data_IF_838936714895
#
_entry.id   IF_838936714895
#
_cell.length_a   1.000
_cell.length_b   1.000
_cell.length_c   1.000
_cell.angle_alpha   90.00
_cell.angle_beta   90.00
_cell.angle_gamma   90.00
#
_symmetry.space_group_name_H-M   'P 1'
#
loop_
_entity.id
_entity.type
_entity.pdbx_description
1 polymer ?
#
# COMPACT_ATOMS: atom_id res chain seq x y z
N UNK A 1 -21.28 -17.12 -11.52
CA UNK A 1 -19.81 -16.98 -11.45
C UNK A 1 -18.56 -18.19 -10.75
N UNK A 2 -18.24 -19.01 -11.52
CA UNK A 2 -16.84 -19.65 -10.53
C UNK A 2 -16.03 -18.90 -9.77
N UNK A 3 -16.18 -19.31 -8.21
CA UNK A 3 -15.33 -18.62 -6.84
C UNK A 3 -14.32 -18.83 -7.19
N UNK A 4 -13.72 -19.94 -8.00
CA UNK A 4 -12.53 -19.84 -7.62
C UNK A 4 -11.44 -18.82 -9.19
N UNK A 5 -12.15 -18.35 -10.01
CA UNK A 5 -12.16 -17.07 -10.87
C UNK A 5 -11.86 -16.08 -10.12
N UNK A 6 -12.92 -15.74 -8.86
CA UNK A 6 -13.18 -14.45 -8.53
C UNK A 6 -12.12 -14.63 -7.46
N UNK A 7 -11.35 -15.38 -6.71
CA UNK A 7 -10.79 -15.38 -5.74
C UNK A 7 -9.08 -15.04 -6.37
N UNK A 8 -8.82 -16.13 -7.55
CA UNK A 8 -7.80 -15.49 -8.17
C UNK A 8 -7.40 -14.52 -9.02
N UNK A 9 -8.71 -13.70 -9.66
CA UNK A 9 -8.77 -12.13 -10.13
C UNK A 9 -8.30 -11.06 -8.75
N UNK A 10 -8.87 -10.99 -7.45
CA UNK A 10 -9.04 -10.60 -6.01
C UNK A 10 -7.13 -10.85 -5.84
N UNK A 11 -6.19 -12.06 -5.78
CA UNK A 11 -4.95 -12.05 -5.80
C UNK A 11 -4.37 -11.66 -6.64
N UNK A 12 -4.57 -11.27 -8.00
CA UNK A 12 -3.73 -10.13 -9.02
C UNK A 12 -4.28 -8.91 -8.64
N UNK A 13 -5.29 -8.39 -7.93
CA UNK A 13 -5.41 -6.98 -8.04
C UNK A 13 -4.85 -6.54 -6.69
N UNK A 14 -4.60 -7.92 -5.52
CA UNK A 14 -3.73 -7.55 -4.31
C UNK A 14 -2.39 -7.86 -4.69
N UNK A 15 -1.79 -8.20 -5.71
CA UNK A 15 -0.51 -7.93 -6.15
C UNK A 15 -0.14 -6.84 -7.12
N UNK A 16 -1.13 -6.32 -7.64
CA UNK A 16 -1.32 -5.20 -8.31
C UNK A 16 -0.98 -4.30 -7.84
N UNK A 17 -1.96 -4.08 -6.99
CA UNK A 17 -2.05 -2.70 -5.78
C UNK A 17 -0.82 -2.67 -5.18
N UNK A 18 0.07 -3.63 -4.31
CA UNK A 18 0.91 -3.60 -4.17
C UNK A 18 2.71 -3.08 -4.65
N UNK A 19 2.59 -3.89 -5.99
CA UNK A 19 3.09 -3.29 -7.19
C UNK A 19 3.45 -1.64 -7.64
N UNK A 20 2.29 -0.64 -7.59
CA UNK A 20 1.50 0.39 -7.62
C UNK A 20 2.03 0.90 -6.53
N UNK A 21 1.08 0.56 -5.10
CA UNK A 21 2.02 1.09 -3.92
C UNK A 21 3.62 1.69 -3.84
N UNK A 22 4.05 0.62 -4.14
CA UNK A 22 5.75 0.85 -4.52
C UNK A 22 6.14 1.65 -5.41
N UNK A 23 5.49 1.84 -6.62
CA UNK A 23 5.93 2.43 -7.56
C UNK A 23 5.89 3.85 -7.14
N UNK A 24 4.56 4.19 -6.47
CA UNK A 24 3.85 5.74 -5.80
C UNK A 24 5.27 5.93 -4.95
N UNK A 25 5.34 5.23 -3.60
CA UNK A 25 5.89 5.66 -2.79
C UNK A 25 7.43 5.70 -3.37
N UNK A 26 8.16 5.17 -4.20
CA UNK A 26 9.43 5.43 -4.62
C UNK A 26 9.35 7.08 -4.82
N UNK A 27 8.49 7.10 -6.18
CA UNK A 27 8.06 8.43 -6.44
C UNK A 27 8.03 9.37 -6.14
N UNK A 28 6.65 9.24 -4.67
CA UNK A 28 7.14 10.51 -3.61
C UNK A 28 8.32 10.39 -3.13
N UNK A 29 9.20 9.45 -2.55
CA UNK A 29 10.16 9.46 -1.98
C UNK A 29 11.61 10.55 -2.35
N UNK A 30 12.15 9.95 -4.42
CA UNK A 30 12.33 10.77 -5.26
C UNK A 30 12.22 12.19 -5.30
N UNK A 31 10.95 11.98 -5.69
CA UNK A 31 10.79 14.07 -5.97
C UNK A 31 10.91 14.69 -4.77
N UNK A 32 10.43 14.35 -3.19
CA UNK A 32 11.20 14.93 -1.83
C UNK A 32 12.54 14.67 -1.47
N UNK A 33 13.29 13.87 -1.91
CA UNK A 33 14.87 14.25 -2.20
C UNK A 33 15.28 15.43 -2.77
N UNK A 34 14.70 15.30 -4.37
CA UNK A 34 14.90 16.13 -5.44
C UNK A 34 14.46 17.59 -4.94
N UNK A 35 13.66 17.64 -4.35
CA UNK A 35 13.19 18.72 -3.49
C UNK A 35 14.25 19.51 -2.67
N UNK A 36 14.36 18.34 -1.71
CA UNK A 36 15.42 18.88 -0.39
C UNK A 36 17.04 19.14 -0.85
N UNK A 37 17.03 18.35 -2.22
CA UNK A 37 18.74 18.56 -2.51
C UNK A 37 18.53 19.82 -3.72
N UNK A 38 17.68 20.31 -4.66
CA UNK A 38 17.25 21.32 -5.11
C UNK A 38 17.50 22.66 -4.03
N UNK A 39 17.54 22.65 -3.35
CA UNK A 39 18.06 24.26 -2.63
C UNK A 39 19.86 24.30 -2.18
N UNK A 40 20.63 23.08 -2.58
CA UNK A 40 21.86 23.19 -2.45
C UNK A 40 22.78 23.80 -3.30
N UNK A 41 22.03 24.21 -4.96
CA UNK A 41 22.38 24.19 -5.78
C UNK A 41 21.85 25.91 -6.10
N UNK A 42 21.91 26.82 -4.95
CA UNK A 42 21.93 28.49 -5.43
C UNK A 42 22.90 28.95 -5.69
N UNK A 43 22.84 29.46 -7.01
CA UNK A 43 24.41 30.22 -7.16
C UNK A 43 24.11 31.65 -6.22
N UNK A 44 25.60 32.09 -5.23
CA UNK A 44 26.06 32.74 -4.60
C UNK A 44 25.44 34.16 -4.68
N UNK A 45 25.14 34.74 -5.97
CA UNK A 45 24.30 35.69 -6.77
C UNK A 45 22.95 35.98 -6.44
N UNK A 46 22.53 35.24 -6.05
CA UNK A 46 20.75 36.00 -5.31
C UNK A 46 20.71 36.65 -4.60
N UNK A 47 19.65 37.77 -4.66
CA UNK A 47 19.46 38.74 -3.89
C UNK A 47 19.30 38.20 -2.50
N UNK A 48 19.36 38.22 -1.45
CA UNK A 48 19.54 38.29 -0.26
C UNK A 48 18.23 37.77 0.38
N UNK A 49 17.32 38.74 -0.07
CA UNK A 49 15.83 38.45 0.77
C UNK A 49 15.46 37.15 0.06
N UNK A 50 15.86 37.02 -1.20
CA UNK A 50 15.27 35.87 -2.07
C UNK A 50 15.87 34.49 -1.29
N UNK A 51 17.27 34.41 -1.45
CA UNK A 51 18.31 33.50 -0.58
C UNK A 51 17.66 33.06 0.92
N UNK A 52 17.28 33.60 1.90
CA UNK A 52 16.41 33.29 2.61
C UNK A 52 14.89 33.24 3.45
N UNK A 53 14.19 32.88 2.17
CA UNK A 53 12.91 32.53 1.64
C UNK A 53 12.80 31.03 1.14
N UNK A 54 13.73 30.59 0.34
CA UNK A 54 13.56 29.90 -0.49
C UNK A 54 14.25 28.10 0.24
N UNK A 55 15.29 28.30 1.06
CA UNK A 55 15.54 27.12 2.01
C UNK A 55 14.42 26.58 2.53
N UNK A 56 13.88 27.18 3.75
CA UNK A 56 12.91 26.63 4.61
C UNK A 56 11.68 25.98 3.88
N UNK A 57 11.15 26.83 2.88
CA UNK A 57 9.99 26.60 2.27
C UNK A 57 10.29 25.04 1.62
N UNK A 58 11.10 24.81 0.78
CA UNK A 58 11.76 23.80 0.03
C UNK A 58 11.45 22.33 0.90
N UNK A 59 12.15 22.78 1.80
CA UNK A 59 12.33 21.65 3.00
C UNK A 59 11.68 21.37 3.13
N UNK A 60 10.60 22.30 4.06
CA UNK A 60 9.18 22.08 4.51
C UNK A 60 8.41 21.36 3.49
N UNK A 61 8.11 21.98 1.83
CA UNK A 61 7.35 21.29 0.83
C UNK A 61 7.90 19.51 0.84
N UNK A 62 9.38 19.38 0.73
CA UNK A 62 9.30 18.01 0.82
C UNK A 62 9.04 17.21 1.65
N UNK A 63 9.20 17.67 2.84
CA UNK A 63 8.74 16.76 3.98
C UNK A 63 7.23 16.84 4.07
N UNK A 64 6.49 17.61 3.39
CA UNK A 64 5.19 17.33 3.50
C UNK A 64 4.73 16.37 2.45
N UNK A 65 5.49 16.52 0.94
CA UNK A 65 5.54 15.54 0.00
C UNK A 65 5.53 14.04 0.75
N UNK A 66 6.51 14.17 1.28
CA UNK A 66 7.18 12.55 2.17
C UNK A 66 6.09 11.98 2.99
N UNK A 67 5.45 12.59 3.77
CA UNK A 67 4.11 12.78 4.44
C UNK A 67 2.70 11.64 3.65
N UNK A 68 2.63 12.80 2.70
CA UNK A 68 1.56 12.76 1.40
C UNK A 68 1.70 11.52 0.69
N UNK A 69 3.14 11.52 0.24
CA UNK A 69 3.60 9.89 -0.18
C UNK A 69 3.65 8.64 0.45
N UNK A 70 3.50 8.87 1.68
CA UNK A 70 3.55 7.58 2.34
C UNK A 70 1.94 7.32 3.08
N UNK A 71 1.59 8.36 3.07
CA UNK A 71 -0.30 8.25 3.58
C UNK A 71 -0.61 7.79 2.19
N UNK A 72 -0.50 7.99 1.01
CA UNK A 72 -1.03 7.48 -0.29
C UNK A 72 -0.50 5.93 -0.23
N UNK A 73 0.73 5.67 -0.29
CA UNK A 73 1.55 4.24 0.35
C UNK A 73 0.47 2.91 0.90
N UNK A 74 0.57 3.63 2.19
CA UNK A 74 0.22 2.93 3.36
C UNK A 74 -1.47 2.95 3.20
N UNK A 75 -1.97 3.88 2.31
CA UNK A 75 -3.90 3.44 2.04
C UNK A 75 -3.76 2.42 0.78
N UNK A 76 -2.85 2.34 0.09
CA UNK A 76 -2.60 1.37 -1.14
C UNK A 76 -2.10 0.26 -0.75
N UNK A 77 -1.47 -0.17 0.00
CA UNK A 77 -0.93 -1.39 0.87
C UNK A 77 -2.15 -2.21 1.79
N UNK A 78 -2.41 -1.12 2.11
CA UNK A 78 -3.73 -1.55 3.37
C UNK A 78 -5.38 -2.28 2.67
N UNK A 79 -5.30 -1.34 1.52
CA UNK A 79 -6.12 -2.02 0.40
C UNK A 79 -5.89 -3.13 -0.38
N UNK A 80 -4.78 -3.24 -0.25
CA UNK A 80 -4.03 -5.04 -0.87
C UNK A 80 -4.16 -6.18 0.17
N UNK A 81 -3.96 -5.65 1.47
CA UNK A 81 -4.13 -6.47 2.72
C UNK A 81 -5.06 -6.76 2.53
N UNK A 82 -6.22 -6.09 2.93
CA UNK A 82 -7.96 -6.40 2.98
C UNK A 82 -8.49 -7.22 2.08
N UNK A 83 -8.06 -7.06 0.67
CA UNK A 83 -8.50 -7.95 -0.08
C UNK A 83 -7.87 -9.50 0.35
N UNK A 84 -6.25 -9.60 0.57
CA UNK A 84 -6.09 -11.12 0.85
C UNK A 84 -6.62 -11.21 2.68
N UNK A 85 -7.12 -10.41 3.36
CA UNK A 85 -7.87 -10.72 4.51
C UNK A 85 -9.19 -11.22 4.18
N UNK A 86 -9.83 -10.86 3.43
CA UNK A 86 -11.28 -11.35 2.58
C UNK A 86 -10.89 -12.69 2.44
N UNK A 87 -9.81 -12.41 1.11
CA UNK A 87 -9.61 -13.89 1.13
C UNK A 87 -9.29 -15.22 1.59
N UNK A 88 -8.23 -14.78 2.88
CA UNK A 88 -8.25 -15.79 3.87
C UNK A 88 -9.32 -16.75 4.65
N UNK A 89 -10.17 -15.33 4.86
CA UNK A 89 -11.47 -15.59 5.49
C UNK A 89 -12.61 -16.25 4.79
N UNK A 90 -12.66 -16.41 3.42
CA UNK A 90 -13.19 -17.22 2.78
C UNK A 90 -12.95 -18.42 2.83
N UNK A 91 -11.41 -18.88 2.34
CA UNK A 91 -10.45 -19.96 2.20
C UNK A 91 -10.90 -20.74 3.47
N UNK A 92 -10.94 -19.96 5.04
CA UNK A 92 -11.07 -20.61 6.30
C UNK A 92 -12.28 -21.26 6.54
N UNK A 93 -13.39 -20.36 6.24
CA UNK A 93 -14.48 -20.66 6.13
C UNK A 93 -15.18 -21.98 5.07
N UNK A 94 -14.25 -22.05 3.84
CA UNK A 94 -14.83 -23.21 3.33
C UNK A 94 -13.77 -24.75 3.63
N UNK A 95 -13.02 -24.40 4.42
CA UNK A 95 -12.25 -25.02 5.05
C UNK A 95 -12.99 -25.62 6.23
N UNK A 96 -13.03 -24.63 7.38
CA UNK A 96 -14.25 -24.87 8.19
C UNK A 96 -15.57 -26.26 7.90
N UNK A 97 -16.32 -25.21 7.22
CA UNK A 97 -17.74 -26.20 6.15
C UNK A 97 -16.96 -27.82 5.95
N UNK A 98 -16.21 -27.85 5.22
CA UNK A 98 -15.59 -29.13 4.16
C UNK A 98 -15.68 -29.87 5.56
N UNK A 99 -14.43 -29.64 6.88
CA UNK A 99 -14.28 -30.46 7.97
C UNK A 99 -15.76 -30.82 8.92
N UNK A 100 -16.79 -29.82 9.03
CA UNK A 100 -17.81 -30.21 9.46
C UNK A 100 -18.33 -31.27 8.72
N UNK A 101 -18.80 -31.36 7.37
CA UNK A 101 -18.97 -32.49 6.33
C UNK A 101 -18.09 -33.50 6.40
N UNK A 102 -16.73 -33.30 6.82
CA UNK A 102 -16.12 -34.89 7.14
C UNK A 102 -16.22 -35.20 8.38
N UNK A 103 -16.49 -35.01 9.51
CA UNK A 103 -17.44 -35.18 10.64
C UNK A 103 -18.57 -35.63 11.12
N UNK A 104 -19.50 -35.36 9.77
CA UNK A 104 -20.97 -35.94 10.10
C UNK A 104 -20.78 -37.24 9.74
N UNK A 105 -19.89 -38.05 9.09
CA UNK A 105 -20.31 -39.72 9.26
C UNK A 105 -20.30 -40.28 10.42
N UNK A 106 -19.25 -40.22 11.07
CA UNK A 106 -18.66 -40.47 12.29
C UNK A 106 -20.04 -41.02 13.35
N UNK A 107 -20.96 -39.63 13.17
CA UNK A 107 -22.01 -39.63 14.71
C UNK A 107 -22.93 -40.53 13.96
N UNK A 108 -23.03 -40.71 12.87
CA UNK A 108 -24.70 -41.64 12.58
C UNK A 108 -24.58 -43.09 12.65
N UNK A 109 -23.53 -43.27 13.85
CA UNK A 109 -23.50 -44.90 14.41
C UNK A 109 -23.72 -45.38 15.65
N UNK A 110 -23.71 -44.15 16.59
CA UNK A 110 -24.47 -44.07 18.28
C UNK A 110 -25.46 -43.93 18.06
N UNK A 111 -26.97 -44.88 17.90
CA UNK A 111 -28.03 -44.76 17.70
C UNK A 111 -28.08 -46.07 18.81
#
# INVERSE_FOLDING_TARGET
MDVTRSVNALRMISRGLKVIAWIVGIAFAAAAIKLAFSVSFIPADLPTSVEAMLPGNAFLAGVLLLVLGAANWLVLLGLAEGINLVIAIEENTRAAAAAKEAAAPANAGVA
#
